data_IF_409753154656
#
_entry.id   IF_409753154656
#
_cell.length_a   1.000
_cell.length_b   1.000
_cell.length_c   1.000
_cell.angle_alpha   90.00
_cell.angle_beta   90.00
_cell.angle_gamma   90.00
#
_symmetry.space_group_name_H-M   'P 1'
#
loop_
_entity.id
_entity.type
_entity.pdbx_description
1 polymer ?
#
# COMPACT_ATOMS: atom_id res chain seq x y z
N UNK A 1 -20.90 24.21 41.40
CA UNK A 1 -20.03 24.27 40.05
C UNK A 1 -20.45 23.06 39.83
N UNK A 2 -21.36 22.28 39.02
CA UNK A 2 -21.63 20.63 39.19
C UNK A 2 -21.56 20.23 37.52
N UNK A 3 -19.69 20.00 37.11
CA UNK A 3 -20.10 19.20 35.81
C UNK A 3 -18.97 18.32 36.12
N UNK A 4 -18.86 17.35 36.50
CA UNK A 4 -17.71 16.52 36.84
C UNK A 4 -18.23 14.94 37.18
N UNK A 5 -19.84 14.76 37.15
CA UNK A 5 -19.95 13.15 36.96
C UNK A 5 -20.98 12.72 35.84
N UNK A 6 -21.68 13.54 34.71
CA UNK A 6 -21.82 13.44 33.50
C UNK A 6 -20.41 13.12 32.64
N UNK A 7 -19.18 13.16 33.16
CA UNK A 7 -17.77 13.02 31.73
C UNK A 7 -17.62 11.65 32.49
N UNK A 8 -17.45 11.27 33.63
CA UNK A 8 -17.41 9.96 33.94
C UNK A 8 -18.48 8.65 33.62
N UNK A 9 -19.40 8.87 33.89
CA UNK A 9 -20.44 8.20 33.30
C UNK A 9 -21.02 8.05 32.11
N UNK A 10 -20.50 9.10 30.97
CA UNK A 10 -20.30 8.48 29.84
C UNK A 10 -19.63 7.35 29.00
N UNK A 11 -20.31 6.21 29.10
CA UNK A 11 -19.59 4.64 28.71
C UNK A 11 -18.45 5.29 27.42
N UNK A 12 -17.41 4.82 27.84
CA UNK A 12 -16.17 4.67 26.89
C UNK A 12 -16.57 5.29 25.57
N UNK A 13 -16.51 6.71 25.34
CA UNK A 13 -16.39 7.38 23.85
C UNK A 13 -15.29 6.67 23.15
N UNK A 14 -16.22 5.63 22.17
CA UNK A 14 -15.42 4.64 21.46
C UNK A 14 -14.13 5.55 21.13
N UNK A 15 -12.99 4.84 19.93
CA UNK A 15 -12.02 5.89 19.06
C UNK A 15 -12.71 6.74 18.14
N UNK A 16 -12.80 7.98 18.39
CA UNK A 16 -13.64 8.84 17.58
C UNK A 16 -13.68 8.17 16.02
N UNK A 17 -15.13 8.20 15.75
CA UNK A 17 -15.54 7.40 14.69
C UNK A 17 -14.37 8.16 13.55
N UNK A 18 -13.60 6.77 12.67
CA UNK A 18 -12.62 7.24 11.92
C UNK A 18 -13.46 8.36 10.92
N UNK A 19 -12.94 9.35 10.03
CA UNK A 19 -13.72 9.85 9.06
C UNK A 19 -13.48 9.42 7.87
N UNK A 20 -14.35 8.59 7.52
CA UNK A 20 -14.82 7.77 6.51
C UNK A 20 -15.13 8.68 5.23
N UNK A 21 -14.06 8.42 4.36
CA UNK A 21 -14.28 9.41 2.96
C UNK A 21 -14.17 8.33 1.81
N UNK A 22 -14.22 7.05 2.30
CA UNK A 22 -14.54 6.26 0.73
C UNK A 22 -15.73 5.93 -0.25
N UNK A 23 -16.68 7.02 0.06
CA UNK A 23 -17.54 7.10 -0.57
C UNK A 23 -17.98 9.05 -1.19
N UNK A 24 -16.50 9.75 -0.89
CA UNK A 24 -16.61 11.25 -0.52
C UNK A 24 -16.19 11.14 -2.42
N UNK A 25 -17.24 11.48 -3.64
CA UNK A 25 -16.96 12.06 -4.83
C UNK A 25 -16.76 13.19 -5.21
N UNK A 26 -15.49 13.87 -5.24
CA UNK A 26 -15.14 15.15 -5.51
C UNK A 26 -14.87 15.82 -6.56
N UNK A 27 -15.67 16.50 -7.16
CA UNK A 27 -15.10 16.74 -8.98
C UNK A 27 -14.37 18.14 -9.32
N UNK A 28 -15.01 19.00 -7.98
CA UNK A 28 -14.57 20.24 -7.86
C UNK A 28 -13.25 20.53 -7.00
N UNK A 29 -12.40 21.87 -6.60
CA UNK A 29 -11.06 22.27 -5.47
C UNK A 29 -11.75 22.42 -4.52
N UNK A 30 -12.88 23.25 -4.59
CA UNK A 30 -13.88 23.50 -3.85
C UNK A 30 -14.35 22.84 -2.70
N UNK A 31 -14.73 21.89 -3.62
CA UNK A 31 -15.25 20.49 -3.22
C UNK A 31 -14.40 19.92 -1.97
N UNK A 32 -13.08 19.51 -2.32
CA UNK A 32 -11.47 18.97 -1.70
C UNK A 32 -11.69 19.86 -0.16
N UNK A 33 -11.30 21.40 -0.24
CA UNK A 33 -10.87 22.25 0.51
C UNK A 33 -12.13 21.82 1.62
N UNK A 34 -13.51 21.70 1.33
CA UNK A 34 -14.63 21.60 2.57
C UNK A 34 -14.12 20.30 3.52
N UNK A 35 -13.93 19.63 2.43
CA UNK A 35 -13.65 17.68 3.23
C UNK A 35 -12.35 18.15 3.94
N UNK A 36 -11.18 18.30 3.10
CA UNK A 36 -10.02 18.81 3.86
C UNK A 36 -9.94 19.41 5.24
N UNK A 37 -10.70 20.40 5.38
CA UNK A 37 -11.22 20.89 6.90
C UNK A 37 -11.93 20.35 7.67
N UNK A 38 -12.59 19.08 7.45
CA UNK A 38 -12.78 17.99 8.22
C UNK A 38 -12.01 16.99 9.00
N UNK A 39 -10.94 16.95 7.99
CA UNK A 39 -9.68 16.63 8.94
C UNK A 39 -8.97 17.34 10.08
N UNK A 40 -9.32 15.88 11.07
CA UNK A 40 -8.62 17.19 12.53
C UNK A 40 -6.97 16.76 12.00
N UNK A 41 -6.23 18.27 12.30
CA UNK A 41 -4.93 17.76 12.68
C UNK A 41 -4.43 17.25 13.76
N UNK A 42 -4.24 16.16 13.73
CA UNK A 42 -3.50 15.63 14.87
C UNK A 42 -2.02 15.74 14.99
N UNK A 43 -1.89 16.37 15.16
CA UNK A 43 -0.24 16.48 16.10
C UNK A 43 0.51 16.04 16.66
N UNK A 44 0.73 14.74 16.35
CA UNK A 44 1.16 13.42 17.36
C UNK A 44 2.37 14.39 18.00
N UNK A 45 1.95 14.38 19.23
CA UNK A 45 2.45 14.98 20.59
C UNK A 45 3.47 13.69 20.96
N UNK A 46 4.70 13.75 21.10
CA UNK A 46 5.28 12.39 21.25
C UNK A 46 5.34 12.28 22.73
N UNK A 47 4.54 10.42 22.76
CA UNK A 47 3.87 9.87 24.32
C UNK A 47 5.41 9.67 25.21
N UNK A 48 5.03 10.13 26.42
CA UNK A 48 6.26 9.99 26.97
C UNK A 48 5.99 8.48 27.39
N UNK A 49 6.61 7.56 27.15
CA UNK A 49 6.42 6.25 27.52
C UNK A 49 7.13 6.03 28.40
N UNK A 50 6.06 5.20 29.50
CA UNK A 50 6.54 4.63 30.31
C UNK A 50 7.46 3.25 30.46
N UNK A 51 8.18 3.00 31.16
CA UNK A 51 9.62 2.12 30.72
C UNK A 51 8.84 0.81 31.05
N UNK A 52 8.19 0.45 31.28
CA UNK A 52 7.29 -0.68 31.99
C UNK A 52 6.29 -1.40 31.33
N UNK A 53 5.89 -0.55 29.83
CA UNK A 53 5.03 -0.99 28.99
C UNK A 53 5.63 -2.05 27.50
N UNK A 54 6.47 -1.82 27.69
CA UNK A 54 7.68 -2.24 26.63
C UNK A 54 8.28 -3.60 26.51
N UNK A 55 7.98 -4.23 27.43
CA UNK A 55 8.19 -5.82 26.90
C UNK A 55 7.60 -6.61 26.17
N UNK A 56 8.22 -6.76 24.96
CA UNK A 56 7.51 -7.40 23.98
C UNK A 56 8.65 -9.04 24.45
N UNK A 57 8.42 -9.94 25.24
CA UNK A 57 9.39 -11.16 25.15
C UNK A 57 9.60 -11.67 23.50
N UNK A 58 10.81 -11.84 23.20
CA UNK A 58 10.95 -11.90 21.87
C UNK A 58 12.26 -11.12 22.08
N UNK A 59 13.81 -12.08 21.42
CA UNK A 59 14.81 -11.38 21.02
C UNK A 59 15.31 -10.95 20.31
N UNK A 60 14.63 -9.31 20.00
CA UNK A 60 14.60 -8.91 18.80
C UNK A 60 16.24 -7.41 19.35
N UNK A 61 17.39 -7.97 19.14
CA UNK A 61 18.00 -6.80 19.14
C UNK A 61 18.07 -5.78 18.78
N UNK A 62 17.42 -4.77 19.12
CA UNK A 62 17.80 -3.33 18.17
C UNK A 62 18.92 -2.92 18.19
N UNK A 63 19.72 -2.55 17.59
CA UNK A 63 20.71 -2.13 17.40
C UNK A 63 20.41 -0.48 16.83
N UNK A 64 20.61 0.48 17.58
CA UNK A 64 20.61 1.61 17.01
C UNK A 64 22.01 2.35 16.58
N UNK A 65 21.98 1.61 15.33
CA UNK A 65 23.20 2.53 14.33
C UNK A 65 23.18 3.47 13.68
N UNK A 66 23.44 4.44 14.78
CA UNK A 66 23.51 5.65 13.38
C UNK A 66 23.89 5.64 11.95
N UNK A 67 23.14 5.42 11.56
CA UNK A 67 23.52 5.12 9.63
C UNK A 67 24.03 5.72 9.40
N UNK A 68 25.64 6.00 8.84
CA UNK A 68 26.17 5.35 7.80
C UNK A 68 25.02 5.14 6.73
N UNK A 69 24.32 6.17 6.13
CA UNK A 69 23.69 5.32 4.77
C UNK A 69 24.45 4.94 3.76
N UNK A 70 25.49 3.75 3.69
CA UNK A 70 25.56 2.99 2.64
C UNK A 70 24.12 2.44 1.74
N UNK A 71 24.42 3.28 0.51
CA UNK A 71 22.78 2.68 0.15
C UNK A 71 23.25 1.07 -0.24
N UNK A 72 21.86 0.63 0.74
CA UNK A 72 21.92 -0.80 0.39
C UNK A 72 21.51 -1.18 -0.97
N UNK A 73 22.72 -1.63 -1.58
CA UNK A 73 22.45 -2.66 -3.02
C UNK A 73 21.70 -3.27 -3.18
N UNK A 74 20.63 -3.07 -3.00
CA UNK A 74 19.48 -3.89 -3.56
C UNK A 74 20.37 -4.59 -4.73
N UNK A 75 21.00 -5.63 -4.40
CA UNK A 75 21.07 -6.48 -5.69
C UNK A 75 20.09 -7.70 -6.16
N UNK A 76 19.11 -7.24 -6.90
CA UNK A 76 17.96 -7.77 -7.83
C UNK A 76 18.71 -8.76 -7.95
N UNK A 77 18.51 -10.08 -7.98
CA UNK A 77 18.71 -11.30 -8.60
C UNK A 77 18.58 -10.92 -9.87
N UNK A 78 19.02 -11.71 -10.93
CA UNK A 78 19.42 -11.18 -12.19
C UNK A 78 18.27 -11.51 -12.62
N UNK A 79 17.26 -10.68 -13.41
CA UNK A 79 15.57 -11.23 -13.83
C UNK A 79 15.74 -12.07 -15.13
N UNK A 80 16.98 -12.97 -15.32
CA UNK A 80 17.29 -13.55 -16.93
C UNK A 80 17.40 -15.22 -16.02
N UNK A 81 16.12 -15.96 -16.72
CA UNK A 81 16.10 -17.20 -16.47
C UNK A 81 17.35 -18.08 -16.97
N UNK A 82 17.93 -18.97 -16.42
CA UNK A 82 19.25 -19.63 -16.75
C UNK A 82 18.66 -20.29 -18.24
N UNK A 83 17.28 -20.41 -18.42
CA UNK A 83 16.97 -21.27 -20.08
C UNK A 83 17.43 -20.06 -21.07
N UNK A 84 17.14 -18.74 -20.54
CA UNK A 84 17.39 -18.06 -21.42
C UNK A 84 18.20 -17.31 -21.72
N UNK A 85 19.39 -17.47 -20.89
CA UNK A 85 20.87 -16.99 -21.62
C UNK A 85 21.68 -16.67 -21.91
N UNK A 86 21.50 -17.97 -23.60
CA UNK A 86 22.07 -18.00 -24.31
C UNK A 86 21.04 -17.97 -25.81
N UNK A 87 19.74 -17.74 -25.55
CA UNK A 87 19.06 -17.84 -26.78
C UNK A 87 19.08 -16.27 -27.43
N UNK A 88 19.13 -16.61 -29.11
CA UNK A 88 19.01 -15.45 -29.61
C UNK A 88 17.52 -14.90 -29.83
N UNK A 89 17.65 -13.48 -29.53
CA UNK A 89 16.27 -12.46 -29.52
C UNK A 89 15.83 -12.43 -31.41
N UNK A 90 16.72 -13.15 -32.55
CA UNK A 90 16.53 -12.78 -33.82
C UNK A 90 15.76 -13.88 -33.57
N UNK A 91 16.20 -15.37 -33.25
CA UNK A 91 15.11 -16.46 -33.14
C UNK A 91 13.84 -16.53 -32.73
N UNK A 92 14.21 -15.54 -31.13
CA UNK A 92 12.73 -15.22 -30.23
C UNK A 92 11.59 -14.09 -31.25
N UNK A 93 12.49 -13.36 -32.06
CA UNK A 93 11.54 -12.88 -32.47
C UNK A 93 10.65 -13.51 -33.77
N UNK A 94 11.06 -14.30 -34.45
CA UNK A 94 10.50 -14.98 -35.75
C UNK A 94 9.92 -16.18 -35.31
N UNK A 95 9.35 -16.45 -34.01
CA UNK A 95 8.21 -17.47 -33.29
C UNK A 95 7.07 -16.67 -33.47
N UNK A 96 6.33 -17.15 -34.36
CA UNK A 96 4.61 -16.97 -34.18
C UNK A 96 4.26 -17.42 -33.28
N UNK A 97 4.23 -16.53 -32.12
CA UNK A 97 3.72 -16.83 -30.44
C UNK A 97 1.74 -16.69 -30.54
N UNK A 98 1.06 -18.03 -30.59
CA UNK A 98 -0.18 -17.39 -30.98
C UNK A 98 -1.12 -16.63 -29.45
N UNK A 99 -1.35 -15.50 -29.61
CA UNK A 99 -1.77 -15.03 -28.79
C UNK A 99 -2.87 -15.23 -27.28
N UNK A 100 -3.32 -16.48 -27.84
CA UNK A 100 -3.86 -17.64 -26.66
C UNK A 100 -2.73 -18.45 -25.64
N UNK A 101 -2.24 -18.34 -25.75
CA UNK A 101 -1.21 -18.78 -24.98
C UNK A 101 -0.07 -17.78 -24.32
N UNK A 102 -0.44 -16.26 -24.68
CA UNK A 102 0.35 -15.34 -23.56
C UNK A 102 -0.76 -15.19 -22.43
N UNK A 103 -2.01 -15.01 -22.07
CA UNK A 103 -2.77 -15.08 -21.44
C UNK A 103 -3.92 -15.70 -20.86
N UNK A 104 -4.10 -16.36 -19.57
CA UNK A 104 -5.34 -17.32 -19.52
C UNK A 104 -6.65 -16.55 -19.96
N UNK A 105 -7.06 -15.28 -20.09
CA UNK A 105 -8.04 -14.81 -20.57
C UNK A 105 -8.35 -14.69 -22.10
N UNK A 106 -9.96 -15.06 -22.07
CA UNK A 106 -10.67 -15.36 -22.86
C UNK A 106 -11.29 -14.18 -23.76
N UNK A 107 -11.37 -14.27 -24.61
CA UNK A 107 -12.67 -13.24 -25.50
C UNK A 107 -13.94 -13.66 -25.02
N UNK A 108 -14.74 -12.08 -24.59
CA UNK A 108 -16.34 -13.03 -24.46
C UNK A 108 -17.00 -13.11 -25.72
N UNK A 109 -16.84 -12.39 -26.86
CA UNK A 109 -17.16 -12.57 -28.22
C UNK A 109 -16.56 -12.41 -29.03
N UNK A 110 -17.12 -13.06 -30.66
CA UNK A 110 -15.94 -13.26 -32.01
C UNK A 110 -15.66 -11.59 -32.19
N UNK A 111 -15.87 -10.41 -31.99
CA UNK A 111 -15.72 -9.84 -32.55
C UNK A 111 -14.13 -9.27 -31.48
N UNK A 112 -13.84 -9.37 -30.28
CA UNK A 112 -12.34 -9.73 -29.57
C UNK A 112 -11.76 -10.61 -30.16
N UNK A 113 -12.28 -11.82 -30.28
CA UNK A 113 -11.57 -13.19 -31.25
C UNK A 113 -10.57 -12.72 -31.93
N UNK A 114 -11.77 -12.03 -32.77
CA UNK A 114 -11.11 -11.62 -34.43
C UNK A 114 -10.15 -10.57 -34.43
N UNK A 115 -10.01 -9.29 -33.77
CA UNK A 115 -9.46 -8.17 -32.99
C UNK A 115 -7.98 -8.68 -32.68
N UNK A 116 -7.71 -10.12 -31.65
CA UNK A 116 -6.46 -10.56 -31.40
C UNK A 116 -5.87 -11.67 -32.16
N UNK A 117 -6.64 -11.88 -33.54
CA UNK A 117 -6.41 -12.80 -34.31
C UNK A 117 -5.87 -12.68 -35.60
N UNK A 118 -6.00 -11.00 -36.00
CA UNK A 118 -5.75 -10.62 -36.98
C UNK A 118 -4.43 -9.88 -36.37
#
# INVERSE_FOLDING_TARGET
MPFYLDDILNEKKGPPPALDLSKARMPTKEDFDKVFEKVPDYKIKPGKVRPDEGRVSGALHFRSSRSERQPVQLSYPDPMPASMAGVSLDDLCSTDINWRMLTMARPRGKLEDEFFSK
#
